data_IF_245320696756
#
_entry.id   IF_245320696756
#
_cell.length_a   1.000
_cell.length_b   1.000
_cell.length_c   1.000
_cell.angle_alpha   90.00
_cell.angle_beta   90.00
_cell.angle_gamma   90.00
#
_symmetry.space_group_name_H-M   'P 1'
#
loop_
_entity.id
_entity.type
_entity.pdbx_description
1 polymer ?
#
# COMPACT_ATOMS: atom_id res chain seq x y z
N UNK A 1 -4.97 62.90 3.87
CA UNK A 1 -4.28 61.69 3.57
C UNK A 1 -4.83 60.81 4.71
N UNK A 2 -5.47 59.91 5.21
CA UNK A 2 -5.56 59.06 6.22
C UNK A 2 -5.40 58.06 6.21
N UNK A 3 -4.02 57.45 6.42
CA UNK A 3 -3.66 55.81 6.38
C UNK A 3 -4.73 55.12 7.63
N UNK A 4 -5.31 54.04 6.89
CA UNK A 4 -6.18 53.71 7.52
C UNK A 4 -5.27 52.27 8.04
N UNK A 5 -4.97 52.38 9.80
CA UNK A 5 -4.34 51.56 10.32
C UNK A 5 -5.20 50.12 10.19
N UNK A 6 -5.04 49.11 8.85
CA UNK A 6 -5.40 47.59 9.26
C UNK A 6 -5.66 47.32 10.62
N UNK A 7 -7.00 46.96 10.88
CA UNK A 7 -7.00 46.66 12.27
C UNK A 7 -6.66 45.01 12.51
N UNK A 8 -5.06 45.21 13.05
CA UNK A 8 -4.37 44.07 13.77
C UNK A 8 -5.56 42.96 14.20
N UNK A 9 -6.29 43.49 15.31
CA UNK A 9 -7.31 42.36 15.92
C UNK A 9 -8.21 41.57 15.43
N UNK A 10 -8.68 41.94 13.68
CA UNK A 10 -9.57 41.29 13.25
C UNK A 10 -8.94 40.26 12.63
N UNK A 11 -8.06 39.98 12.29
CA UNK A 11 -7.36 39.62 11.87
C UNK A 11 -6.67 38.17 12.20
N UNK A 12 -6.52 38.25 13.66
CA UNK A 12 -5.93 37.49 14.45
C UNK A 12 -7.12 36.02 14.57
N UNK A 13 -8.37 35.69 14.92
CA UNK A 13 -8.55 34.75 14.82
C UNK A 13 -8.83 33.76 13.49
N UNK A 14 -8.55 34.33 12.38
CA UNK A 14 -7.90 33.75 10.86
C UNK A 14 -6.74 33.31 11.19
N UNK A 15 -5.56 33.80 11.88
CA UNK A 15 -4.20 33.29 11.91
C UNK A 15 -4.12 32.36 13.06
N UNK A 16 -5.10 31.89 14.22
CA UNK A 16 -5.26 31.10 15.12
C UNK A 16 -6.14 29.80 14.04
N UNK A 17 -7.04 30.11 13.69
CA UNK A 17 -7.64 29.30 12.75
C UNK A 17 -6.70 28.33 11.73
N UNK A 18 -5.44 29.22 11.09
CA UNK A 18 -4.61 28.77 10.26
C UNK A 18 -3.87 27.64 11.09
N UNK A 19 -3.30 28.33 12.06
CA UNK A 19 -2.40 28.01 12.58
C UNK A 19 -2.78 26.56 13.81
N UNK A 20 -4.18 26.66 14.23
CA UNK A 20 -4.90 24.95 14.38
C UNK A 20 -5.23 23.98 13.39
N UNK A 21 -5.37 24.43 11.78
CA UNK A 21 -5.28 23.76 11.03
C UNK A 21 -3.81 22.55 10.40
N UNK A 22 -2.73 24.05 10.34
CA UNK A 22 -1.56 23.31 10.43
C UNK A 22 -1.22 22.37 11.30
N UNK A 23 -1.16 22.57 12.47
CA UNK A 23 -1.11 21.86 13.73
C UNK A 23 -1.42 20.11 13.36
N UNK A 24 -3.20 20.30 13.16
CA UNK A 24 -3.98 19.49 12.81
C UNK A 24 -3.21 18.71 11.91
N UNK A 25 -2.78 19.21 10.61
CA UNK A 25 -2.17 18.50 9.08
C UNK A 25 -0.89 18.36 10.01
N UNK A 26 -0.46 18.71 10.36
CA UNK A 26 1.42 18.41 10.93
C UNK A 26 0.86 16.50 11.40
N UNK A 27 0.02 17.05 12.52
CA UNK A 27 -0.45 15.47 13.69
C UNK A 27 -0.40 14.53 12.74
N UNK A 28 -1.51 14.32 11.73
CA UNK A 28 -2.32 13.51 11.04
C UNK A 28 -1.03 13.07 10.19
N UNK A 29 -0.30 14.28 9.58
CA UNK A 29 0.96 13.81 9.13
C UNK A 29 1.84 12.68 9.84
N UNK A 30 2.34 13.00 10.93
CA UNK A 30 3.21 11.78 11.58
C UNK A 30 2.25 11.10 12.24
N UNK A 31 1.29 11.00 12.56
CA UNK A 31 0.60 9.41 12.72
C UNK A 31 0.22 8.94 11.57
N UNK A 32 0.73 8.64 10.48
CA UNK A 32 0.68 8.48 9.13
C UNK A 32 2.17 7.83 9.07
N UNK A 33 2.77 9.09 8.90
CA UNK A 33 4.13 8.44 9.26
C UNK A 33 4.85 7.40 9.76
N UNK A 34 4.14 7.52 11.29
CA UNK A 34 4.60 6.38 12.34
C UNK A 34 3.43 5.25 11.82
N UNK A 35 2.77 5.04 11.77
CA UNK A 35 2.10 3.79 10.85
C UNK A 35 2.67 3.32 9.85
N UNK A 36 3.76 3.40 8.47
CA UNK A 36 4.87 3.20 7.73
C UNK A 36 6.13 2.87 8.08
N UNK A 37 6.21 3.72 9.13
CA UNK A 37 7.53 3.54 9.97
C UNK A 37 7.42 1.81 10.56
N UNK A 38 6.68 1.99 11.49
CA UNK A 38 6.42 0.39 12.16
C UNK A 38 6.22 -0.57 10.71
N UNK A 39 5.66 -0.22 10.11
CA UNK A 39 5.22 -1.35 8.96
C UNK A 39 6.64 -1.67 8.73
N UNK A 40 7.36 -1.00 8.19
CA UNK A 40 9.03 -1.18 7.20
C UNK A 40 9.78 -1.75 8.58
N UNK A 41 9.49 -1.22 9.86
CA UNK A 41 10.32 -2.35 11.05
C UNK A 41 9.94 -3.70 10.82
N UNK A 42 8.88 -3.75 10.54
CA UNK A 42 8.12 -5.24 10.80
C UNK A 42 8.77 -6.04 9.73
N UNK A 43 8.90 -5.06 8.12
CA UNK A 43 9.55 -6.10 7.18
C UNK A 43 10.97 -6.60 7.47
N UNK A 44 11.68 -5.42 8.12
CA UNK A 44 13.09 -5.43 8.15
C UNK A 44 13.15 -6.70 9.38
N UNK A 45 12.31 -6.61 10.77
CA UNK A 45 12.85 -7.62 11.33
C UNK A 45 12.32 -9.45 10.55
N UNK A 46 11.38 -9.43 9.39
CA UNK A 46 11.03 -9.95 8.60
C UNK A 46 11.86 -11.12 7.91
N UNK A 47 12.82 -10.57 7.42
CA UNK A 47 14.21 -10.75 7.06
C UNK A 47 14.03 -10.26 5.39
N UNK A 48 13.09 -9.27 5.06
CA UNK A 48 13.09 -8.51 3.88
C UNK A 48 14.85 -8.31 3.54
N UNK A 49 14.13 -8.84 1.89
CA UNK A 49 15.95 -7.93 1.39
C UNK A 49 16.35 -6.81 0.68
N UNK A 50 14.66 -6.70 0.21
CA UNK A 50 14.48 -5.59 -0.67
C UNK A 50 12.94 -5.63 -0.85
N UNK A 51 12.32 -3.92 -1.48
CA UNK A 51 11.43 -4.09 -1.80
C UNK A 51 11.32 -3.36 -3.00
N UNK A 52 9.93 -3.56 -3.79
CA UNK A 52 9.73 -3.42 -5.30
C UNK A 52 7.96 -2.98 -5.00
N UNK A 53 8.08 -1.28 -5.57
CA UNK A 53 7.09 -0.37 -5.76
C UNK A 53 6.50 -1.11 -7.27
N UNK A 54 5.29 -1.04 -7.16
CA UNK A 54 4.49 -1.95 -8.06
C UNK A 54 2.58 -1.39 -8.12
N UNK A 55 2.53 -0.96 -9.33
CA UNK A 55 1.32 -0.10 -9.44
C UNK A 55 0.03 -1.36 -9.98
N UNK A 56 -1.03 -1.28 -10.18
CA UNK A 56 -1.62 -1.92 -10.80
C UNK A 56 -1.76 -0.85 -12.53
N UNK A 57 -1.35 -1.73 -13.69
CA UNK A 57 -1.70 -1.25 -14.72
C UNK A 57 -2.89 -1.09 -15.29
N UNK A 58 -3.23 0.04 -14.49
CA UNK A 58 -4.76 0.86 -14.70
C UNK A 58 -4.63 2.55 -15.40
N UNK A 59 -5.86 2.80 -15.84
CA UNK A 59 -5.91 3.99 -16.93
C UNK A 59 -6.16 5.61 -15.50
N UNK A 60 -6.77 4.96 -14.16
CA UNK A 60 -6.36 5.63 -13.18
C UNK A 60 -5.10 5.74 -12.40
N UNK A 61 -4.01 5.18 -13.09
CA UNK A 61 -2.70 4.89 -12.35
C UNK A 61 -2.56 6.22 -12.90
N UNK A 62 -1.94 7.21 -12.26
CA UNK A 62 -1.28 8.80 -12.77
C UNK A 62 0.09 8.45 -12.98
N UNK A 63 0.74 9.47 -14.27
CA UNK A 63 2.13 8.88 -14.68
C UNK A 63 3.11 8.93 -14.27
N UNK A 64 2.96 9.68 -12.98
CA UNK A 64 4.37 9.62 -12.08
C UNK A 64 4.45 8.15 -11.34
N UNK A 65 3.27 7.75 -10.77
CA UNK A 65 3.47 6.35 -10.43
C UNK A 65 3.39 5.04 -11.35
N UNK A 66 3.30 5.28 -12.50
CA UNK A 66 3.42 4.67 -13.67
C UNK A 66 5.13 4.51 -13.75
N UNK A 67 5.62 5.87 -13.65
CA UNK A 67 6.86 6.10 -14.20
C UNK A 67 7.36 5.02 -12.47
N UNK A 68 7.39 5.36 -11.80
CA UNK A 68 7.64 4.39 -10.62
C UNK A 68 7.40 3.05 -10.49
N UNK A 69 6.81 2.56 -11.31
CA UNK A 69 6.92 0.78 -11.26
C UNK A 69 7.81 0.20 -11.59
N UNK A 70 8.12 -0.66 -10.88
CA UNK A 70 9.10 -1.30 -11.10
C UNK A 70 10.36 -1.01 -10.32
N UNK A 71 10.23 0.00 -9.43
CA UNK A 71 11.22 0.58 -8.63
C UNK A 71 12.02 -0.67 -7.71
N UNK A 72 13.08 -0.73 -7.08
CA UNK A 72 13.40 -1.79 -6.53
C UNK A 72 14.38 -1.27 -5.36
N UNK A 73 14.25 -1.06 -4.07
CA UNK A 73 14.86 -0.44 -3.39
C UNK A 73 15.04 -1.33 -1.99
N UNK A 74 16.36 -0.62 -0.91
CA UNK A 74 17.20 -1.55 -0.15
C UNK A 74 16.28 -1.15 0.98
N UNK A 75 16.07 -1.92 2.01
CA UNK A 75 15.48 -1.34 3.56
C UNK A 75 15.96 -0.27 3.51
N UNK A 76 17.39 0.01 4.00
CA UNK A 76 17.84 1.20 4.14
C UNK A 76 17.59 2.92 3.56
N UNK A 77 17.02 2.62 2.24
CA UNK A 77 16.56 3.40 1.60
C UNK A 77 15.17 3.86 1.79
N UNK A 78 14.73 2.97 2.15
CA UNK A 78 13.09 3.34 2.01
C UNK A 78 13.04 3.72 3.73
N UNK A 79 13.73 3.13 4.78
CA UNK A 79 13.96 4.06 6.55
C UNK A 79 14.37 5.30 5.70
N UNK A 80 15.10 5.31 5.49
CA UNK A 80 16.41 7.05 4.97
C UNK A 80 15.03 7.89 4.50
N UNK A 81 14.25 7.34 3.53
CA UNK A 81 12.97 8.24 2.64
C UNK A 81 12.35 8.50 3.26
N UNK A 82 11.78 7.97 4.48
CA UNK A 82 9.92 8.29 5.27
C UNK A 82 9.48 7.76 3.81
N UNK A 83 9.55 6.66 2.74
CA UNK A 83 9.14 6.21 1.85
C UNK A 83 7.38 6.27 1.99
N UNK A 84 7.17 6.71 1.52
CA UNK A 84 6.11 7.12 0.75
C UNK A 84 6.58 7.44 -0.57
N UNK A 85 6.45 6.28 -1.69
CA UNK A 85 7.61 6.48 -2.77
C UNK A 85 6.74 7.74 -3.84
N UNK A 86 5.82 8.58 -3.77
CA UNK A 86 5.45 9.09 -4.35
C UNK A 86 4.62 10.71 -3.63
N UNK A 87 4.57 10.79 -2.25
CA UNK A 87 4.33 11.85 -1.35
C UNK A 87 4.25 13.39 -2.05
N UNK A 88 3.46 14.06 -2.19
CA UNK A 88 3.06 15.29 -2.95
C UNK A 88 3.41 15.18 -4.21
N UNK A 89 3.97 13.96 -4.74
CA UNK A 89 3.80 14.31 -6.63
C UNK A 89 2.90 13.43 -7.29
N UNK A 90 2.16 12.44 -6.70
CA UNK A 90 1.09 12.01 -6.80
C UNK A 90 -0.60 12.64 -7.27
N UNK A 91 -0.78 12.85 -8.58
CA UNK A 91 -1.67 13.77 -9.21
C UNK A 91 -3.22 13.52 -8.28
N UNK A 92 -3.20 12.15 -7.89
CA UNK A 92 -4.30 11.54 -7.29
C UNK A 92 -4.29 11.01 -6.15
N UNK A 93 -4.20 12.02 -4.94
CA UNK A 93 -3.96 11.07 -3.66
C UNK A 93 -4.97 10.51 -3.26
N UNK A 94 -4.92 9.21 -2.74
CA UNK A 94 -6.06 8.22 -2.74
C UNK A 94 -6.36 7.46 -3.83
N UNK A 95 -6.56 7.68 -4.73
CA UNK A 95 -6.38 6.97 -6.14
C UNK A 95 -5.58 6.18 -6.97
N UNK A 96 -4.16 6.21 -6.83
CA UNK A 96 -3.00 6.01 -7.18
C UNK A 96 -2.48 4.83 -5.82
N UNK A 97 -3.05 3.69 -5.97
CA UNK A 97 -2.77 2.36 -5.19
C UNK A 97 -1.37 1.77 -5.36
N UNK A 98 -0.52 1.99 -5.60
CA UNK A 98 0.97 1.33 -5.55
C UNK A 98 1.85 1.07 -4.19
N UNK A 99 1.73 -0.41 -4.26
CA UNK A 99 2.32 -0.39 -3.13
C UNK A 99 3.78 -0.97 -3.35
N UNK A 100 4.21 -1.03 -1.73
CA UNK A 100 5.79 -1.55 -1.46
C UNK A 100 5.36 -3.19 -1.40
N UNK A 101 6.04 -3.90 -1.80
CA UNK A 101 5.83 -5.49 -1.77
C UNK A 101 7.37 -6.16 -1.49
N UNK A 102 7.97 -6.50 0.02
CA UNK A 102 8.31 -6.83 0.82
C UNK A 102 9.05 -8.00 0.03
N UNK A 103 10.23 -8.25 -0.69
CA UNK A 103 10.84 -9.14 -1.56
C UNK A 103 11.90 -10.04 0.03
N UNK A 104 11.61 -11.49 -0.30
CA UNK A 104 12.74 -12.22 0.74
C UNK A 104 13.62 -12.54 -0.06
N UNK A 105 14.17 -12.49 -1.39
CA UNK A 105 14.98 -12.58 -2.09
C UNK A 105 15.54 -14.25 -2.76
N UNK A 106 14.59 -15.46 -2.15
CA UNK A 106 14.67 -16.54 -2.44
C UNK A 106 14.92 -17.36 -3.68
N UNK A 107 14.12 -17.23 -4.52
CA UNK A 107 13.92 -17.41 -5.99
C UNK A 107 15.51 -16.81 -7.03
N UNK A 108 15.55 -17.74 -7.97
CA UNK A 108 16.48 -17.06 -9.19
C UNK A 108 16.33 -15.55 -9.59
N UNK A 109 15.47 -15.49 -9.57
CA UNK A 109 15.13 -13.94 -10.55
C UNK A 109 15.25 -13.00 -9.05
N UNK A 110 14.71 -12.94 -8.08
CA UNK A 110 15.02 -12.44 -7.28
C UNK A 110 16.46 -12.23 -6.36
N UNK A 111 17.10 -12.81 -6.67
CA UNK A 111 19.04 -13.21 -5.87
C UNK A 111 19.20 -12.26 -7.22
N UNK A 112 19.00 -12.43 -8.29
CA UNK A 112 19.62 -11.84 -9.31
C UNK A 112 19.64 -10.26 -8.98
N UNK A 113 17.84 -10.00 -8.90
CA UNK A 113 17.92 -8.61 -8.85
C UNK A 113 18.20 -8.24 -7.74
N UNK A 114 18.71 -8.33 -6.72
CA UNK A 114 19.55 -7.96 -5.19
C UNK A 114 20.53 -7.80 -5.52
N UNK A 115 21.72 -8.98 -6.32
CA UNK A 115 22.55 -8.45 -7.03
C UNK A 115 22.92 -7.00 -7.65
N UNK A 116 22.20 -7.43 -8.62
CA UNK A 116 22.01 -5.93 -9.16
C UNK A 116 22.04 -4.47 -8.57
N UNK A 117 21.23 -5.02 -7.29
CA UNK A 117 20.93 -3.52 -6.91
C UNK A 117 21.71 -3.37 -5.31
N UNK A 118 22.79 -3.79 -5.31
CA UNK A 118 24.55 -3.88 -4.32
C UNK A 118 25.82 -3.95 -5.31
N UNK A 119 25.29 -4.26 -6.70
CA UNK A 119 26.33 -4.10 -7.24
C UNK A 119 26.25 -2.92 -8.42
N UNK A 120 24.92 -2.12 -8.41
CA UNK A 120 25.07 -0.99 -8.95
C UNK A 120 25.36 0.26 -8.33
N UNK A 121 25.48 1.46 -9.35
CA UNK A 121 26.14 2.61 -8.90
C UNK A 121 24.88 3.05 -8.29
N UNK A 122 24.74 3.45 -7.25
CA UNK A 122 24.15 4.54 -6.34
C UNK A 122 23.59 5.39 -6.88
N UNK A 123 23.81 6.22 -7.79
CA UNK A 123 23.81 7.52 -8.27
C UNK A 123 22.08 6.99 -9.15
N UNK A 124 21.43 6.12 -9.60
CA UNK A 124 20.76 5.67 -10.54
C UNK A 124 19.61 4.43 -9.71
N UNK A 125 18.34 5.00 -9.34
CA UNK A 125 17.31 4.26 -8.89
C UNK A 125 17.12 2.71 -9.61
N UNK A 126 17.06 1.43 -9.19
CA UNK A 126 17.17 0.43 -9.90
C UNK A 126 15.67 0.17 -10.02
N UNK A 127 15.52 0.13 -11.75
CA UNK A 127 14.00 0.14 -12.45
C UNK A 127 13.66 -1.22 -13.06
N UNK A 128 12.61 -1.87 -13.00
CA UNK A 128 12.76 -3.52 -14.24
C UNK A 128 11.52 -2.60 -14.83
N UNK A 129 12.34 -2.85 -15.99
CA UNK A 129 11.18 -2.96 -17.02
C UNK A 129 9.96 -3.98 -17.01
N UNK A 130 9.11 -3.34 -17.74
CA UNK A 130 7.44 -4.52 -17.40
C UNK A 130 7.82 -5.70 -18.04
N UNK A 131 8.82 -6.12 -18.91
CA UNK A 131 9.32 -7.70 -19.18
C UNK A 131 10.13 -7.97 -17.63
N UNK A 132 10.60 -7.71 -17.45
CA UNK A 132 11.42 -8.01 -16.06
C UNK A 132 10.39 -8.27 -15.00
N UNK A 133 9.45 -7.14 -14.88
CA UNK A 133 8.69 -7.29 -13.66
C UNK A 133 7.98 -8.73 -13.91
N UNK A 134 7.61 -8.96 -15.55
CA UNK A 134 6.53 -10.31 -15.72
C UNK A 134 7.26 -11.22 -15.27
N UNK A 135 8.72 -11.38 -15.90
CA UNK A 135 9.42 -12.69 -15.27
C UNK A 135 9.77 -13.00 -13.99
N UNK A 136 9.89 -11.64 -12.88
CA UNK A 136 9.80 -12.14 -11.61
C UNK A 136 8.97 -12.23 -11.24
N UNK A 137 7.45 -11.86 -11.69
CA UNK A 137 6.30 -12.60 -11.08
C UNK A 137 5.96 -14.23 -11.58
N UNK A 138 6.16 -14.52 -12.82
CA UNK A 138 5.74 -15.28 -13.38
C UNK A 138 7.03 -16.83 -13.11
N UNK A 139 8.43 -16.51 -13.35
CA UNK A 139 9.46 -17.47 -12.58
C UNK A 139 9.20 -18.18 -11.72
N UNK A 140 8.73 -17.95 -10.77
CA UNK A 140 8.47 -18.72 -9.49
C UNK A 140 7.15 -19.56 -9.86
N UNK A 141 6.64 -19.35 -10.82
CA UNK A 141 4.83 -20.33 -10.69
C UNK A 141 5.44 -21.76 -12.05
N UNK A 142 6.56 -21.44 -12.71
CA UNK A 142 7.07 -22.06 -13.82
C UNK A 142 8.25 -23.45 -12.79
N UNK A 143 8.38 -23.01 -11.60
CA UNK A 143 9.30 -23.61 -10.77
C UNK A 143 8.63 -23.41 -9.50
N UNK A 144 8.19 -25.21 -8.85
CA UNK A 144 7.81 -25.71 -7.13
C UNK A 144 8.67 -24.55 -6.86
N UNK A 145 7.95 -23.31 -6.01
CA UNK A 145 7.96 -22.50 -4.72
C UNK A 145 8.71 -23.04 -3.56
N UNK A 146 10.15 -23.54 -3.16
CA UNK A 146 9.56 -24.48 -1.62
C UNK A 146 9.31 -23.66 -0.49
N UNK A 147 9.58 -22.24 -0.10
CA UNK A 147 9.63 -21.12 0.58
C UNK A 147 8.72 -20.16 0.79
N UNK A 148 7.48 -21.02 2.34
CA UNK A 148 6.41 -19.93 2.08
C UNK A 148 6.30 -18.63 2.17
N UNK A 149 7.63 -17.72 2.35
CA UNK A 149 7.85 -16.76 2.68
C UNK A 149 7.95 -15.83 1.20
N UNK A 150 8.45 -16.87 0.12
CA UNK A 150 8.46 -16.29 -1.35
C UNK A 150 7.35 -16.43 -1.76
N UNK A 151 6.37 -17.60 -1.99
CA UNK A 151 4.86 -17.29 -2.18
C UNK A 151 4.35 -16.43 -1.86
N UNK A 152 4.08 -16.13 -0.59
CA UNK A 152 3.62 -14.79 -0.60
C UNK A 152 3.91 -13.30 -0.82
N UNK A 153 4.82 -13.06 -1.03
CA UNK A 153 5.62 -12.29 -1.65
C UNK A 153 5.06 -12.27 -3.38
N UNK A 154 5.31 -13.40 -4.07
CA UNK A 154 5.21 -13.22 -5.36
C UNK A 154 3.21 -13.08 -5.64
N UNK A 155 2.67 -14.04 -4.63
CA UNK A 155 1.43 -13.70 -4.60
C UNK A 155 0.96 -12.03 -4.31
N UNK A 156 1.42 -11.74 -3.77
CA UNK A 156 1.03 -10.16 -3.85
C UNK A 156 1.65 -9.21 -4.71
N UNK A 157 2.71 -9.32 -5.58
CA UNK A 157 3.27 -9.09 -6.79
C UNK A 157 2.31 -9.14 -7.85
N UNK A 158 1.90 -10.53 -7.97
CA UNK A 158 1.11 -10.88 -8.94
C UNK A 158 -0.70 -10.51 -8.76
N UNK A 159 -0.58 -10.49 -8.03
CA UNK A 159 -2.22 -10.06 -7.04
C UNK A 159 -2.35 -8.54 -7.76
N UNK A 160 -1.45 -7.32 -7.86
CA UNK A 160 -1.02 -6.15 -7.66
C UNK A 160 -1.17 -6.02 -9.32
N UNK A 161 -0.16 -6.87 -9.89
CA UNK A 161 -0.13 -6.86 -11.60
C UNK A 161 -1.34 -7.17 -12.40
N UNK A 162 -1.96 -7.99 -11.86
CA UNK A 162 -3.19 -8.62 -12.54
C UNK A 162 -4.57 -7.82 -12.79
N UNK A 163 -4.64 -7.00 -11.30
CA UNK A 163 -5.93 -6.25 -10.88
C UNK A 163 -6.85 -5.85 -12.07
N UNK A 164 -5.81 -5.29 -13.50
CA UNK A 164 -7.06 -4.73 -14.09
C UNK A 164 -6.96 -5.90 -15.36
N UNK A 165 -5.90 -6.50 -15.86
CA UNK A 165 -5.72 -7.64 -16.74
C UNK A 165 -6.40 -9.28 -16.57
N UNK A 166 -6.10 -9.47 -15.41
CA UNK A 166 -6.67 -10.69 -14.85
C UNK A 166 -7.63 -10.26 -13.39
N UNK A 167 -8.65 -10.02 -12.98
CA UNK A 167 -9.28 -9.91 -11.84
C UNK A 167 -9.32 -10.91 -11.29
N UNK A 168 -10.07 -12.19 -11.46
CA UNK A 168 -9.66 -13.13 -10.89
C UNK A 168 -8.84 -13.89 -11.01
N UNK A 169 -7.86 -13.77 -11.26
CA UNK A 169 -6.19 -13.94 -10.49
C UNK A 169 -5.95 -13.38 -9.31
N UNK A 170 -6.38 -12.09 -9.22
CA UNK A 170 -5.74 -11.14 -8.51
C UNK A 170 -6.66 -11.26 -7.06
N UNK A 171 -7.87 -11.55 -7.25
CA UNK A 171 -8.82 -11.74 -6.25
C UNK A 171 -8.52 -13.37 -5.70
N UNK A 172 -8.09 -14.27 -6.09
CA UNK A 172 -7.64 -15.25 -5.43
C UNK A 172 -6.72 -15.35 -4.88
N UNK A 173 -5.43 -14.58 -5.73
CA UNK A 173 -4.00 -13.97 -4.86
C UNK A 173 -4.27 -13.61 -3.16
N UNK A 174 -5.18 -11.95 -3.39
CA UNK A 174 -5.91 -11.49 -1.92
C UNK A 174 -6.12 -12.67 -1.20
N UNK A 175 -7.23 -13.07 -1.82
CA UNK A 175 -7.86 -14.38 -0.44
C UNK A 175 -6.81 -15.30 -0.05
N UNK A 176 -5.75 -15.79 -0.91
CA UNK A 176 -5.07 -16.66 -0.65
C UNK A 176 -3.55 -15.68 0.72
N UNK A 177 -3.46 -14.48 0.60
CA UNK A 177 -2.64 -13.72 1.13
C UNK A 177 -3.27 -13.55 3.01
N UNK A 178 -4.74 -13.34 2.49
CA UNK A 178 -6.02 -13.35 3.98
C UNK A 178 -5.63 -14.77 4.35
N UNK A 179 -6.06 -15.72 3.63
CA UNK A 179 -6.16 -16.91 4.47
C UNK A 179 -4.33 -17.38 4.71
N UNK A 180 -3.10 -17.40 4.50
CA UNK A 180 -2.24 -17.70 4.63
C UNK A 180 -1.55 -17.09 5.83
N UNK A 181 -1.99 -15.22 6.27
CA UNK A 181 -1.76 -14.50 7.67
C UNK A 181 -1.75 -15.25 8.62
N UNK A 182 -1.23 -16.51 9.00
CA UNK A 182 -1.46 -16.81 10.41
C UNK A 182 -0.19 -16.48 10.92
N UNK A 183 1.06 -16.73 10.55
CA UNK A 183 2.41 -15.75 10.88
C UNK A 183 2.21 -13.67 11.20
N UNK A 184 2.69 -13.83 12.34
CA UNK A 184 2.66 -12.46 12.38
C UNK A 184 3.69 -11.35 11.72
N UNK A 185 4.62 -12.10 10.74
CA UNK A 185 5.38 -11.70 9.87
C UNK A 185 4.65 -11.35 8.54
N UNK A 186 3.66 -11.94 8.29
CA UNK A 186 3.10 -11.62 7.50
C UNK A 186 1.87 -10.82 7.25
N UNK A 187 1.18 -10.11 7.88
CA UNK A 187 0.50 -8.92 8.52
C UNK A 187 0.49 -8.17 7.88
N UNK A 188 2.13 -7.53 7.97
CA UNK A 188 1.71 -6.18 6.68
C UNK A 188 1.49 -6.20 5.07
N UNK A 189 1.55 -7.67 4.89
CA UNK A 189 0.65 -7.99 3.69
C UNK A 189 -0.66 -8.38 3.58
N UNK A 190 -1.08 -8.00 4.71
CA UNK A 190 -2.35 -9.11 5.25
C UNK A 190 -3.13 -7.49 4.95
N UNK A 191 -3.47 -6.86 5.52
CA UNK A 191 -3.89 -5.38 6.01
C UNK A 191 -3.86 -4.47 4.61
N UNK A 192 -3.16 -4.45 3.43
CA UNK A 192 -3.33 -4.11 2.38
C UNK A 192 -3.97 -5.14 1.42
N UNK A 193 -4.03 -6.18 0.97
CA UNK A 193 -5.05 -7.32 0.71
C UNK A 193 -6.61 -6.98 1.15
N UNK A 194 -6.52 -6.98 2.12
CA UNK A 194 -8.06 -6.74 2.47
C UNK A 194 -8.71 -5.54 1.76
N UNK A 195 -7.92 -4.48 1.73
CA UNK A 195 -7.96 -3.25 1.39
C UNK A 195 -8.52 -3.21 -0.51
N UNK A 196 -7.45 -3.84 -0.60
CA UNK A 196 -7.68 -3.89 -2.58
C UNK A 196 -8.43 -4.63 -3.02
N UNK A 197 -8.60 -6.01 -2.14
CA UNK A 197 -9.59 -7.00 -2.41
C UNK A 197 -11.58 -6.41 -2.56
N UNK A 198 -11.37 -5.83 -1.28
CA UNK A 198 -12.40 -4.63 -1.23
C UNK A 198 -12.85 -3.78 -2.23
N UNK A 199 -11.57 -3.22 -3.10
CA UNK A 199 -11.79 -2.03 -3.68
C UNK A 199 -11.88 -3.18 -5.04
N UNK A 200 -11.31 -3.97 -5.24
CA UNK A 200 -11.43 -4.77 -6.49
C UNK A 200 -13.06 -5.39 -6.84
N UNK A 201 -13.48 -5.76 -5.80
CA UNK A 201 -14.78 -6.18 -5.39
C UNK A 201 -15.46 -5.53 -5.95
N UNK A 202 -15.87 -4.11 -5.29
CA UNK A 202 -16.70 -3.09 -5.61
C UNK A 202 -16.75 -2.81 -6.91
N UNK A 203 -15.47 -2.79 -7.50
CA UNK A 203 -15.72 -2.12 -9.26
C UNK A 203 -16.36 -2.96 -10.09
N UNK A 204 -15.73 -4.63 -9.63
CA UNK A 204 -16.48 -5.92 -10.30
C UNK A 204 -18.13 -5.67 -10.27
N UNK A 205 -18.86 -4.69 -9.08
CA UNK A 205 -20.09 -5.11 -9.01
C UNK A 205 -20.41 -5.85 -8.15
N UNK A 206 -19.03 -6.85 -7.74
CA UNK A 206 -19.54 -7.66 -6.64
C UNK A 206 -19.69 -7.25 -5.18
N UNK A 207 -20.63 -6.49 -4.78
CA UNK A 207 -20.59 -5.71 -3.71
C UNK A 207 -21.17 -6.31 -2.46
N UNK A 208 -21.68 -7.79 -2.25
CA UNK A 208 -22.10 -8.40 -1.37
C UNK A 208 -20.33 -8.88 -0.96
N UNK A 209 -19.82 -9.56 -1.89
CA UNK A 209 -18.27 -9.97 -1.55
C UNK A 209 -17.86 -9.09 -0.85
N UNK A 210 -17.67 -8.03 -1.51
CA UNK A 210 -17.16 -6.53 -0.82
C UNK A 210 -17.48 -6.48 0.51
N UNK A 211 -18.53 -6.59 0.61
CA UNK A 211 -18.93 -6.55 2.22
C UNK A 211 -18.32 -7.83 2.83
N UNK A 212 -18.28 -8.79 2.73
CA UNK A 212 -18.17 -10.41 3.40
C UNK A 212 -17.18 -10.09 3.76
N UNK A 213 -15.82 -9.61 3.05
CA UNK A 213 -14.40 -8.98 3.18
C UNK A 213 -14.08 -7.88 4.25
N UNK A 214 -15.02 -7.47 4.13
CA UNK A 214 -15.21 -6.08 5.41
C UNK A 214 -15.67 -6.71 6.62
N UNK A 215 -16.16 -7.62 6.65
CA UNK A 215 -16.99 -8.53 7.97
C UNK A 215 -15.79 -9.38 8.52
N UNK A 216 -15.72 -9.78 7.61
CA UNK A 216 -13.77 -10.85 7.81
C UNK A 216 -12.54 -9.87 8.15
N UNK A 217 -12.31 -8.67 7.81
CA UNK A 217 -11.67 -8.02 8.22
C UNK A 217 -12.23 -7.10 9.64
N UNK A 218 -13.19 -6.65 10.22
CA UNK A 218 -13.87 -6.05 11.17
C UNK A 218 -13.31 -7.12 12.29
N UNK A 219 -14.02 -8.78 12.55
CA UNK A 219 -14.15 -9.90 13.09
C UNK A 219 -12.30 -10.23 13.25
N UNK A 220 -11.57 -10.35 12.22
CA UNK A 220 -9.78 -10.80 12.80
C UNK A 220 -9.19 -9.84 13.60
N UNK A 221 -10.01 -8.29 13.44
CA UNK A 221 -9.41 -7.72 14.25
C UNK A 221 -9.82 -6.46 15.25
N UNK A 222 -10.94 -7.19 15.62
CA UNK A 222 -12.00 -6.83 16.86
C UNK A 222 -10.98 -6.91 18.40
N UNK A 223 -11.52 -5.81 19.02
CA UNK A 223 -10.37 -5.52 20.06
C UNK A 223 -8.94 -6.05 19.81
N UNK A 224 -8.24 -5.90 18.75
CA UNK A 224 -6.72 -5.71 18.70
C UNK A 224 -6.44 -4.26 18.66
N UNK A 225 -5.13 -4.09 19.88
CA UNK A 225 -4.68 -2.62 19.64
C UNK A 225 -3.93 -2.60 18.22
N UNK A 226 -3.87 -0.93 18.11
CA UNK A 226 -3.10 -0.81 16.88
C UNK A 226 -1.71 -0.73 17.35
N UNK A 227 -0.86 -1.36 16.16
CA UNK A 227 0.20 -1.92 16.13
C UNK A 227 0.73 -2.39 15.00
N UNK A 228 1.73 -2.35 14.97
CA UNK A 228 2.90 -2.99 14.07
C UNK A 228 2.59 -3.79 13.40
N UNK A 229 1.38 -4.80 13.40
CA UNK A 229 1.24 -6.06 13.11
C UNK A 229 -0.47 -5.64 13.20
N UNK A 230 -0.73 -4.94 13.69
CA UNK A 230 -2.79 -4.97 13.19
C UNK A 230 -2.89 -3.11 12.47
N UNK A 231 -3.86 -3.25 12.21
CA UNK A 231 -4.81 -2.00 11.64
C UNK A 231 -4.89 -0.86 12.69
N UNK A 232 -3.91 0.52 11.84
CA UNK A 232 -4.25 1.62 12.23
C UNK A 232 -5.48 1.99 12.51
N UNK A 233 -5.82 2.69 13.37
CA UNK A 233 -7.43 3.12 13.93
C UNK A 233 -7.70 4.38 12.20
N UNK A 234 -6.73 5.21 11.57
CA UNK A 234 -6.51 5.42 9.75
C UNK A 234 -7.49 4.32 9.37
N UNK A 235 -6.95 3.05 9.14
CA UNK A 235 -7.24 1.86 8.29
C UNK A 235 -8.44 1.41 8.84
N UNK A 236 -8.85 1.21 10.17
CA UNK A 236 -10.22 1.00 10.55
C UNK A 236 -11.18 1.91 10.22
N UNK A 237 -11.07 3.05 10.65
CA UNK A 237 -11.98 3.84 10.03
C UNK A 237 -12.75 4.24 8.63
N UNK A 238 -11.45 4.11 7.89
CA UNK A 238 -11.16 3.77 6.48
C UNK A 238 -12.54 2.31 5.58
N UNK A 239 -12.22 1.41 6.61
CA UNK A 239 -12.52 0.40 6.13
C UNK A 239 -14.01 0.29 6.68
N UNK A 240 -14.70 1.14 7.58
CA UNK A 240 -16.01 1.59 8.32
C UNK A 240 -16.89 2.29 6.98
N UNK A 241 -15.81 3.31 6.87
CA UNK A 241 -16.36 4.20 5.97
C UNK A 241 -17.03 3.58 4.47
N UNK A 242 -15.75 2.65 3.80
CA UNK A 242 -16.15 1.96 2.68
C UNK A 242 -17.43 0.69 3.20
N UNK A 243 -17.35 0.53 4.08
CA UNK A 243 -18.91 -0.39 4.21
C UNK A 243 -19.92 0.27 4.48
N UNK A 244 -20.17 1.64 4.78
CA UNK A 244 -20.77 2.32 5.15
C UNK A 244 -21.53 2.67 3.19
N UNK A 245 -20.60 3.05 2.45
CA UNK A 245 -20.38 3.29 1.32
C UNK A 245 -21.29 2.00 0.53
N UNK A 246 -20.93 0.89 0.80
CA UNK A 246 -21.71 -0.18 0.26
C UNK A 246 -22.98 -0.95 0.37
N UNK A 247 -23.07 -0.38 1.45
CA UNK A 247 -24.28 -0.64 2.31
C UNK A 247 -25.63 0.52 1.86
N UNK A 248 -24.99 1.60 1.26
CA UNK A 248 -25.79 2.91 0.02
C UNK A 248 -26.00 2.23 -1.16
N UNK A 249 -24.94 1.29 -1.76
CA UNK A 249 -24.81 1.01 -2.88
C UNK A 249 -26.55 -0.37 -2.98
N UNK A 250 -26.13 -1.26 -1.70
CA UNK A 250 -26.72 -2.65 -1.92
C UNK A 250 -28.43 -1.87 -1.69
N UNK A 251 -28.47 -0.99 -1.02
CA UNK A 251 -29.82 -0.43 -0.72
C UNK A 251 -30.63 0.49 -1.91
N UNK A 252 -30.02 0.54 -2.46
CA UNK A 252 -30.03 1.10 -4.58
C UNK A 252 -30.37 0.15 -5.02
N UNK A 253 -29.73 -0.84 -4.78
CA UNK A 253 -29.68 -2.16 -5.97
C UNK A 253 -31.50 -2.77 -5.70
N UNK A 254 -31.40 -3.22 -4.40
CA UNK A 254 -33.06 -3.74 -3.91
C UNK A 254 -34.08 -2.95 -4.07
#
# INVERSE_FOLDING_TARGET
>A
MGTSAIILPDLLPYLIAILALLVVWQYHQMQVMKGQILAIDVFDRSGIRMYLYVVPNDKNTCEVCREANGRVLLPSEVTKMHFTPLRGQCANPGKCVGLLVGIYGAWPEARQLLERLRTGKKKTPLQLSAPELEALIRGPWERSISAATDRISVHMLEAIYYEETKPETSITNYRYLIDQAREVRHLPLVVPSYFRLTELLARLGRTQEAMEVIEQFESRYKGKKPGPHFPTETQRGLMSLKKSRLNVTLRQAS
#
